data_IF_679564108921
#
_entry.id   IF_679564108921
#
_cell.length_a   1.000
_cell.length_b   1.000
_cell.length_c   1.000
_cell.angle_alpha   90.00
_cell.angle_beta   90.00
_cell.angle_gamma   90.00
#
_symmetry.space_group_name_H-M   'P 1'
#
loop_
_entity.id
_entity.type
_entity.pdbx_description
1 polymer ?
#
# COMPACT_ATOMS: atom_id res chain seq x y z
N UNK A 1 -20.04 4.50 -8.20
CA UNK A 1 -21.72 4.61 -8.36
C UNK A 1 -22.35 5.55 -9.27
N UNK A 2 -21.78 6.54 -9.67
CA UNK A 2 -22.21 7.20 -10.66
C UNK A 2 -22.13 6.80 -12.16
N UNK A 3 -20.65 6.41 -12.36
CA UNK A 3 -20.09 5.74 -13.45
C UNK A 3 -20.68 4.60 -14.06
N UNK A 4 -21.56 3.40 -13.07
CA UNK A 4 -22.12 2.48 -13.70
C UNK A 4 -23.77 2.13 -13.89
N UNK A 5 -24.22 3.69 -13.72
CA UNK A 5 -25.78 4.02 -13.93
C UNK A 5 -26.05 4.68 -15.25
N UNK A 6 -25.20 4.92 -16.18
CA UNK A 6 -25.25 5.01 -17.40
C UNK A 6 -24.90 4.50 -18.53
N UNK A 7 -24.50 2.83 -18.44
CA UNK A 7 -24.18 2.11 -19.59
C UNK A 7 -25.73 1.18 -19.86
N UNK A 8 -26.92 1.67 -19.70
CA UNK A 8 -27.98 0.97 -20.13
C UNK A 8 -28.93 1.65 -20.96
N UNK A 9 -28.39 1.92 -21.77
CA UNK A 9 -29.35 2.61 -23.25
C UNK A 9 -29.05 2.70 -24.16
N UNK A 10 -28.69 2.50 -25.16
CA UNK A 10 -29.14 2.77 -26.40
C UNK A 10 -27.70 1.75 -27.74
N UNK A 11 -29.10 0.61 -28.13
CA UNK A 11 -28.99 -0.20 -29.39
C UNK A 11 -29.76 0.10 -30.03
N UNK A 12 -29.50 0.65 -31.24
CA UNK A 12 -30.16 1.19 -32.38
C UNK A 12 -29.47 1.54 -33.97
N UNK A 13 -29.31 0.66 -34.57
CA UNK A 13 -29.23 1.10 -35.99
C UNK A 13 -28.49 1.53 -36.45
N UNK A 14 -27.62 0.75 -37.38
CA UNK A 14 -26.83 1.68 -38.86
C UNK A 14 -28.11 2.01 -39.94
N UNK A 15 -27.24 2.53 -41.40
CA UNK A 15 -26.08 2.31 -41.96
C UNK A 15 -25.60 3.77 -42.81
N UNK A 16 -24.31 3.31 -43.18
CA UNK A 16 -23.81 3.92 -44.34
C UNK A 16 -23.40 5.29 -44.49
N UNK A 17 -22.66 5.67 -45.31
CA UNK A 17 -21.73 6.15 -46.56
C UNK A 17 -20.41 6.06 -46.39
N UNK A 18 -19.97 6.26 -48.04
CA UNK A 18 -19.23 6.29 -48.70
C UNK A 18 -17.77 7.24 -48.25
N UNK A 19 -16.67 7.12 -48.52
CA UNK A 19 -15.47 7.93 -49.17
C UNK A 19 -15.87 9.37 -49.91
N UNK A 20 -14.90 10.07 -50.12
CA UNK A 20 -14.13 9.85 -51.57
C UNK A 20 -12.49 10.40 -50.97
N UNK A 21 -11.52 9.75 -51.78
CA UNK A 21 -10.53 9.96 -51.78
C UNK A 21 -9.92 11.19 -52.53
N UNK A 22 -8.98 11.80 -51.73
CA UNK A 22 -8.16 12.97 -52.61
C UNK A 22 -6.69 13.21 -52.65
N UNK A 23 -6.08 13.16 -53.44
CA UNK A 23 -4.84 13.01 -54.19
C UNK A 23 -3.79 13.38 -53.02
N UNK A 24 -2.86 13.37 -53.37
CA UNK A 24 -1.38 13.08 -53.04
C UNK A 24 -0.86 14.33 -53.96
N UNK A 25 -0.05 15.60 -53.47
CA UNK A 25 0.64 16.25 -53.44
C UNK A 25 1.92 16.25 -53.24
N UNK A 26 2.82 16.03 -54.23
CA UNK A 26 4.43 16.05 -53.40
C UNK A 26 4.94 17.28 -53.50
N UNK A 27 5.36 17.51 -52.20
CA UNK A 27 6.70 17.97 -51.83
C UNK A 27 7.99 17.52 -51.33
N UNK A 28 8.96 17.93 -52.77
CA UNK A 28 10.27 17.32 -52.08
C UNK A 28 10.91 18.31 -50.78
N UNK A 29 11.00 17.58 -50.19
CA UNK A 29 11.68 17.85 -48.55
C UNK A 29 13.26 17.66 -48.58
N UNK A 30 13.63 18.61 -48.65
CA UNK A 30 15.62 17.98 -49.04
C UNK A 30 16.00 18.04 -47.01
N UNK A 31 16.32 16.90 -46.87
CA UNK A 31 16.57 16.37 -46.63
C UNK A 31 18.79 16.66 -45.98
N UNK A 32 17.91 17.92 -45.02
CA UNK A 32 19.14 18.36 -44.32
C UNK A 32 20.34 17.17 -43.34
N UNK A 33 21.52 16.79 -43.95
CA UNK A 33 22.38 15.98 -43.41
C UNK A 33 22.59 16.75 -42.30
N UNK A 34 21.87 16.36 -40.42
CA UNK A 34 22.62 16.72 -40.14
C UNK A 34 23.56 16.02 -39.47
N UNK A 35 24.77 16.84 -38.99
CA UNK A 35 26.22 16.27 -38.84
C UNK A 35 25.99 14.98 -37.19
N UNK A 36 26.96 14.29 -37.11
CA UNK A 36 27.11 13.43 -36.05
C UNK A 36 27.06 14.46 -34.88
N UNK A 37 27.49 15.70 -34.75
CA UNK A 37 28.29 16.60 -34.13
C UNK A 37 27.01 17.13 -33.14
N UNK A 38 25.75 17.71 -34.30
CA UNK A 38 24.26 17.92 -34.04
C UNK A 38 23.38 17.05 -33.38
N UNK A 39 23.69 15.54 -33.50
CA UNK A 39 22.87 14.82 -32.46
C UNK A 39 23.58 14.61 -31.19
N UNK A 40 24.27 14.49 -30.95
CA UNK A 40 25.50 14.73 -29.86
C UNK A 40 25.24 15.48 -28.93
N UNK A 41 25.43 17.21 -29.67
CA UNK A 41 24.71 18.21 -28.83
C UNK A 41 23.59 18.29 -28.73
N UNK A 42 22.36 18.10 -29.34
CA UNK A 42 21.24 17.71 -29.01
C UNK A 42 20.53 16.63 -27.96
N UNK A 43 21.82 15.88 -27.98
CA UNK A 43 21.55 14.87 -26.62
C UNK A 43 21.94 15.06 -25.44
N UNK A 44 23.40 16.10 -25.72
CA UNK A 44 23.90 16.98 -24.79
C UNK A 44 23.03 18.06 -23.91
N UNK A 45 21.93 18.76 -24.43
CA UNK A 45 20.83 19.74 -24.43
C UNK A 45 19.80 19.09 -23.64
N UNK A 46 19.27 17.85 -23.88
CA UNK A 46 18.17 17.19 -23.32
C UNK A 46 18.47 16.60 -22.29
N UNK A 47 19.89 16.02 -22.06
CA UNK A 47 20.37 15.59 -20.61
C UNK A 47 20.23 16.76 -19.86
N UNK A 48 20.75 18.07 -20.06
CA UNK A 48 21.04 19.17 -19.47
C UNK A 48 19.26 19.41 -19.35
N UNK A 49 18.92 19.76 -19.96
CA UNK A 49 17.68 20.15 -19.92
C UNK A 49 16.59 18.84 -18.99
N UNK A 50 16.84 17.89 -19.03
CA UNK A 50 16.64 16.47 -18.10
C UNK A 50 16.82 17.19 -16.37
N UNK A 51 18.67 17.09 -16.22
CA UNK A 51 19.02 17.47 -15.30
C UNK A 51 18.38 18.53 -14.50
N UNK A 52 18.06 19.72 -15.46
CA UNK A 52 17.58 21.04 -14.98
C UNK A 52 15.57 20.92 -14.30
N UNK A 53 15.16 20.32 -15.39
CA UNK A 53 13.73 19.84 -14.93
C UNK A 53 14.22 19.13 -13.77
N UNK A 54 14.68 18.18 -13.18
CA UNK A 54 14.37 17.14 -12.27
C UNK A 54 15.22 17.93 -11.06
N UNK A 55 15.97 18.88 -11.31
CA UNK A 55 16.29 20.07 -9.91
C UNK A 55 15.68 21.16 -9.64
N UNK A 56 14.66 21.86 -10.76
CA UNK A 56 13.89 22.79 -10.35
C UNK A 56 12.59 22.10 -9.86
N UNK A 57 12.54 21.21 -10.09
CA UNK A 57 10.88 20.55 -10.14
C UNK A 57 10.66 20.23 -8.66
N UNK A 58 12.17 19.74 -7.87
CA UNK A 58 11.84 19.77 -6.05
C UNK A 58 10.58 18.98 -5.75
N UNK A 59 10.04 18.07 -6.79
CA UNK A 59 8.82 17.62 -6.90
C UNK A 59 8.97 16.18 -7.31
N UNK A 60 9.38 15.34 -5.71
CA UNK A 60 9.67 14.19 -5.65
C UNK A 60 8.90 13.39 -6.65
N UNK A 61 7.52 13.58 -7.15
CA UNK A 61 6.95 12.46 -7.76
C UNK A 61 6.97 12.51 -9.21
N UNK A 62 8.35 13.31 -9.76
CA UNK A 62 8.69 13.17 -11.30
C UNK A 62 10.14 12.31 -11.22
N UNK A 63 10.42 12.11 -9.88
CA UNK A 63 11.75 11.15 -10.15
C UNK A 63 11.95 9.97 -10.83
N UNK A 64 10.38 9.44 -11.00
CA UNK A 64 10.38 7.91 -11.31
C UNK A 64 10.35 8.22 -13.21
N UNK A 65 9.82 9.61 -13.65
CA UNK A 65 10.25 9.70 -15.19
C UNK A 65 11.38 9.91 -15.07
N UNK A 66 12.50 10.80 -14.32
CA UNK A 66 13.59 10.81 -14.87
C UNK A 66 14.27 9.47 -14.55
N UNK A 67 14.04 8.67 -13.68
CA UNK A 67 15.03 7.53 -13.55
C UNK A 67 14.86 6.84 -14.74
N UNK A 68 13.30 6.57 -14.89
CA UNK A 68 13.14 5.68 -16.60
C UNK A 68 14.12 6.41 -17.35
N UNK A 69 14.04 7.59 -17.94
CA UNK A 69 14.56 8.35 -18.30
C UNK A 69 16.13 7.93 -18.94
N UNK A 70 16.69 8.25 -17.47
CA UNK A 70 17.86 7.33 -17.28
C UNK A 70 18.36 6.18 -17.60
N UNK A 71 17.44 5.48 -16.75
CA UNK A 71 17.53 3.86 -17.19
C UNK A 71 17.58 3.84 -18.59
N UNK A 72 16.87 4.24 -19.40
CA UNK A 72 16.34 3.98 -20.81
C UNK A 72 17.52 3.90 -21.38
N UNK A 73 17.93 5.32 -21.62
CA UNK A 73 19.12 5.94 -22.15
C UNK A 73 20.52 5.75 -22.22
N UNK A 74 20.79 5.22 -21.20
CA UNK A 74 22.55 4.92 -20.76
C UNK A 74 22.10 2.86 -20.39
N UNK A 75 21.54 2.55 -19.83
CA UNK A 75 20.95 1.12 -19.40
C UNK A 75 21.77 0.76 -18.21
N UNK A 76 21.11 0.08 -17.45
CA UNK A 76 21.59 -0.08 -15.56
C UNK A 76 23.12 -0.56 -15.35
N UNK A 77 23.89 -1.18 -16.41
CA UNK A 77 25.48 -1.32 -16.31
C UNK A 77 26.16 -0.60 -16.87
N UNK A 78 25.50 0.50 -17.52
CA UNK A 78 26.70 1.95 -17.86
C UNK A 78 26.19 3.03 -16.31
N UNK A 79 25.00 2.91 -16.20
CA UNK A 79 24.55 3.46 -14.48
C UNK A 79 25.19 3.18 -13.43
N UNK A 80 25.76 1.94 -13.43
CA UNK A 80 26.58 1.52 -12.20
C UNK A 80 27.95 2.27 -12.58
N UNK A 81 28.60 1.41 -13.91
CA UNK A 81 30.08 2.26 -14.03
C UNK A 81 30.32 3.74 -14.18
N UNK A 82 29.46 4.28 -14.35
CA UNK A 82 29.13 5.99 -14.20
C UNK A 82 29.14 6.03 -12.48
N UNK A 83 28.39 5.39 -11.80
CA UNK A 83 28.33 5.39 -10.13
C UNK A 83 29.33 5.65 -9.41
N UNK A 84 30.15 4.33 -10.02
CA UNK A 84 31.54 3.64 -9.27
C UNK A 84 32.82 4.28 -9.76
N UNK A 85 32.72 4.29 -11.17
CA UNK A 85 33.98 4.98 -11.46
C UNK A 85 34.54 6.77 -11.26
N UNK A 86 35.53 6.89 -12.02
CA UNK A 86 36.12 8.41 -11.79
C UNK A 86 35.13 9.83 -12.20
N UNK A 87 34.42 9.14 -13.30
CA UNK A 87 33.64 10.26 -13.70
C UNK A 87 32.25 10.90 -12.83
N UNK A 88 31.86 9.82 -12.03
CA UNK A 88 31.02 10.27 -11.05
C UNK A 88 31.64 11.23 -9.90
N UNK A 89 32.69 11.01 -9.64
CA UNK A 89 33.65 12.23 -8.79
C UNK A 89 33.96 13.73 -9.30
N UNK A 90 33.63 13.46 -10.61
CA UNK A 90 34.06 15.25 -11.24
C UNK A 90 33.04 15.93 -11.60
N UNK A 91 31.11 15.11 -11.12
CA UNK A 91 30.24 16.23 -11.89
C UNK A 91 29.11 15.71 -10.40
N UNK A 92 29.35 16.46 -9.59
CA UNK A 92 28.51 16.32 -7.92
C UNK A 92 26.51 15.93 -8.14
N UNK A 93 26.33 16.46 -9.39
CA UNK A 93 25.16 16.15 -9.56
C UNK A 93 24.69 14.55 -10.30
N UNK A 94 25.56 14.28 -11.04
CA UNK A 94 25.84 13.12 -11.10
C UNK A 94 25.65 11.75 -11.09
N UNK A 95 26.70 12.32 -9.79
CA UNK A 95 27.14 10.82 -9.06
C UNK A 95 25.30 10.52 -8.08
N UNK A 96 24.55 11.66 -7.95
CA UNK A 96 23.38 11.86 -6.85
C UNK A 96 22.47 10.85 -7.90
N UNK A 97 22.19 11.38 -9.03
CA UNK A 97 21.40 10.89 -9.98
C UNK A 97 21.26 9.39 -10.61
N UNK A 98 22.52 8.92 -10.63
CA UNK A 98 23.13 7.69 -10.74
C UNK A 98 22.71 6.86 -9.59
N UNK A 99 23.27 7.01 -8.27
CA UNK A 99 22.81 6.86 -7.21
C UNK A 99 21.26 6.41 -6.74
N UNK A 100 20.39 7.82 -7.14
CA UNK A 100 18.86 7.86 -7.23
C UNK A 100 18.28 6.23 -7.79
N UNK A 101 19.14 6.45 -9.32
CA UNK A 101 18.47 5.62 -10.43
C UNK A 101 19.00 3.54 -9.87
N UNK A 102 20.01 3.45 -9.52
CA UNK A 102 20.52 2.61 -8.82
C UNK A 102 19.59 1.50 -7.80
N UNK A 103 19.32 2.75 -6.55
CA UNK A 103 18.44 2.42 -5.50
C UNK A 103 17.17 2.05 -6.42
N UNK A 104 16.32 2.56 -6.91
CA UNK A 104 15.38 2.35 -7.69
C UNK A 104 14.96 1.18 -8.75
N UNK A 105 15.97 0.54 -9.05
CA UNK A 105 16.48 -0.56 -10.03
C UNK A 105 16.25 -1.98 -9.20
N UNK A 106 15.02 -2.80 -9.50
CA UNK A 106 14.73 -4.36 -9.39
C UNK A 106 16.30 -5.22 -9.61
N UNK A 107 16.90 -4.48 -10.40
CA UNK A 107 18.01 -5.92 -10.87
C UNK A 107 19.42 -5.35 -9.94
N UNK A 108 19.43 -4.29 -9.11
CA UNK A 108 20.31 -4.58 -8.38
C UNK A 108 20.09 -5.35 -6.82
N UNK A 109 21.11 -6.23 -6.89
CA UNK A 109 21.42 -7.24 -5.61
C UNK A 109 21.39 -6.24 -4.80
N UNK A 110 20.96 -7.35 -2.94
CA UNK A 110 21.39 -6.85 -1.85
C UNK A 110 22.64 -6.02 -1.03
N UNK A 111 23.28 -6.38 -1.69
CA UNK A 111 24.82 -6.44 -1.23
C UNK A 111 24.89 -4.58 -2.43
N UNK A 112 24.75 -4.36 -3.04
CA UNK A 112 24.28 -3.10 -4.28
C UNK A 112 23.76 -1.99 -3.21
N UNK A 113 22.55 -2.57 -2.90
CA UNK A 113 21.81 -1.53 -2.26
C UNK A 113 22.48 -0.98 -0.84
N UNK A 114 22.64 -2.00 0.12
CA UNK A 114 23.90 -1.92 1.18
C UNK A 114 24.79 -0.60 1.14
N UNK A 115 25.86 -1.13 0.19
CA UNK A 115 26.59 -0.33 -0.32
C UNK A 115 26.15 1.01 -0.42
N UNK A 116 25.50 1.45 -1.20
CA UNK A 116 24.38 2.85 -1.59
C UNK A 116 23.79 3.27 -0.50
N UNK A 117 23.59 2.27 0.65
CA UNK A 117 22.84 2.85 1.66
C UNK A 117 23.98 3.27 2.33
N UNK A 118 25.01 3.11 2.64
CA UNK A 118 26.33 3.01 3.35
C UNK A 118 26.90 4.50 2.91
N UNK A 119 27.36 4.58 1.45
CA UNK A 119 27.54 5.90 0.78
C UNK A 119 26.33 7.00 1.18
N UNK A 120 25.40 7.13 0.96
CA UNK A 120 24.58 7.96 0.87
C UNK A 120 24.44 8.30 2.26
N UNK A 121 24.41 7.52 3.48
CA UNK A 121 24.21 7.74 4.56
C UNK A 121 25.47 8.71 5.02
N UNK A 122 26.44 9.48 4.48
CA UNK A 122 27.20 10.36 4.76
C UNK A 122 27.03 11.73 4.39
N UNK A 123 25.69 11.91 3.22
CA UNK A 123 25.38 12.66 2.46
C UNK A 123 24.63 13.84 3.04
N UNK A 124 25.08 15.13 3.09
CA UNK A 124 24.66 15.99 3.63
C UNK A 124 23.51 16.80 3.13
N UNK A 125 22.73 15.92 1.39
CA UNK A 125 21.90 16.06 0.20
C UNK A 125 20.15 15.67 1.48
N UNK A 126 19.94 16.16 1.68
CA UNK A 126 18.54 16.52 1.96
C UNK A 126 17.49 15.07 0.58
N UNK A 127 17.50 15.36 -0.77
CA UNK A 127 16.94 15.29 -1.38
C UNK A 127 17.18 13.46 -1.30
N UNK A 128 18.28 13.16 -1.33
CA UNK A 128 19.25 11.52 -0.90
C UNK A 128 18.47 11.09 0.00
N UNK A 129 18.72 11.65 1.21
CA UNK A 129 17.82 10.72 2.26
C UNK A 129 16.25 10.74 1.81
N UNK A 130 15.58 11.60 1.23
CA UNK A 130 14.58 11.43 1.36
C UNK A 130 14.02 10.24 -0.27
N UNK A 131 15.03 10.09 -0.82
CA UNK A 131 15.10 8.97 -1.95
C UNK A 131 15.20 7.79 -1.33
N UNK A 132 16.19 7.61 -0.57
CA UNK A 132 16.30 6.16 -0.09
C UNK A 132 15.53 6.22 1.24
N UNK A 133 14.68 7.09 2.33
CA UNK A 133 13.86 6.86 3.06
C UNK A 133 12.35 6.23 1.78
N UNK A 134 12.48 6.58 0.83
CA UNK A 134 11.40 6.44 -0.07
C UNK A 134 11.39 5.50 -0.57
N UNK A 135 12.55 4.90 -1.10
CA UNK A 135 12.77 3.50 -1.00
C UNK A 135 12.66 2.22 -0.32
N UNK A 136 13.60 2.61 0.74
CA UNK A 136 12.81 1.70 1.56
C UNK A 136 11.68 1.25 2.10
N UNK A 137 11.31 2.24 2.23
CA UNK A 137 9.56 2.43 2.70
C UNK A 137 8.81 1.88 1.62
N UNK A 138 9.18 1.79 0.13
CA UNK A 138 8.22 0.94 -0.90
C UNK A 138 8.81 -0.47 -0.57
N UNK A 139 9.51 -0.90 0.00
CA UNK A 139 10.38 -2.05 0.00
C UNK A 139 9.50 -2.48 1.64
N UNK A 140 8.84 -1.52 2.06
CA UNK A 140 8.56 -1.78 3.73
C UNK A 140 9.05 -2.20 4.48
N UNK A 141 10.12 -1.44 5.12
CA UNK A 141 11.08 -1.38 5.99
C UNK A 141 10.82 -0.19 6.79
N UNK A 142 10.57 -0.41 7.82
CA UNK A 142 10.30 0.56 8.88
C UNK A 142 10.80 0.47 9.88
N UNK A 143 12.26 0.40 9.82
CA UNK A 143 13.09 0.47 10.72
C UNK A 143 13.71 2.13 11.17
N UNK A 144 15.03 1.73 12.44
CA UNK A 144 15.23 2.83 12.70
C UNK A 144 16.40 3.64 11.72
N UNK A 145 16.74 2.72 10.87
CA UNK A 145 17.35 3.22 9.67
C UNK A 145 16.51 4.20 8.55
N UNK A 146 15.76 4.12 8.19
CA UNK A 146 14.86 4.11 7.39
C UNK A 146 13.93 5.61 7.96
N UNK A 147 13.43 5.39 9.43
CA UNK A 147 13.08 6.37 9.89
C UNK A 147 14.02 7.96 10.09
N UNK A 148 15.26 7.16 10.92
CA UNK A 148 16.83 8.35 10.39
C UNK A 148 16.66 9.03 8.71
N UNK A 149 16.57 8.18 8.07
CA UNK A 149 16.77 8.92 6.59
C UNK A 149 15.57 9.94 6.07
N UNK A 150 14.41 9.39 6.93
CA UNK A 150 13.24 10.64 6.72
C UNK A 150 13.07 11.61 7.67
N UNK A 151 14.08 11.68 8.89
CA UNK A 151 14.20 12.76 9.93
C UNK A 151 15.58 13.64 9.41
N UNK A 152 16.50 13.20 8.88
CA UNK A 152 17.71 13.82 7.79
C UNK A 152 16.27 14.41 6.64
N UNK A 153 16.02 14.09 6.38
CA UNK A 153 15.44 14.72 4.64
C UNK A 153 14.56 15.88 5.04
N UNK A 154 13.93 15.63 6.10
CA UNK A 154 12.40 16.23 6.91
C UNK A 154 13.22 17.52 7.77
N UNK A 155 14.39 17.44 7.94
CA UNK A 155 14.68 18.65 8.86
C UNK A 155 14.88 20.00 8.25
N UNK A 156 13.91 20.87 8.99
CA UNK A 156 14.13 21.98 8.36
C UNK A 156 13.47 22.63 6.63
N UNK A 157 13.13 21.08 6.21
CA UNK A 157 12.14 21.18 4.93
C UNK A 157 11.19 21.54 4.74
N UNK A 158 10.41 22.74 4.36
CA UNK A 158 9.67 23.05 3.23
C UNK A 158 8.56 22.06 2.43
N UNK A 159 9.32 21.07 2.21
CA UNK A 159 8.68 20.16 1.09
C UNK A 159 7.62 19.34 1.71
N UNK A 160 6.11 19.87 1.59
CA UNK A 160 5.17 19.14 1.80
C UNK A 160 4.91 17.76 1.32
N UNK A 161 5.32 17.29 0.46
CA UNK A 161 5.21 16.29 0.12
C UNK A 161 6.39 15.49 0.68
N UNK A 162 7.35 15.86 1.25
CA UNK A 162 8.86 15.09 1.68
C UNK A 162 7.91 15.09 3.31
N UNK A 163 7.22 15.77 4.25
CA UNK A 163 6.27 16.11 5.36
C UNK A 163 5.18 14.87 5.10
N UNK A 164 4.54 14.52 4.04
CA UNK A 164 3.31 13.92 4.01
C UNK A 164 3.93 12.36 4.27
N UNK A 165 5.22 12.06 3.51
CA UNK A 165 6.02 11.00 3.37
C UNK A 165 6.21 10.39 4.35
N UNK A 166 6.85 10.89 4.91
CA UNK A 166 7.67 10.95 6.34
C UNK A 166 5.80 10.77 7.74
N UNK A 167 4.98 11.47 7.23
CA UNK A 167 3.92 11.05 8.22
C UNK A 167 3.36 9.80 7.77
N UNK A 168 3.22 9.19 6.70
CA UNK A 168 2.58 7.88 6.20
C UNK A 168 3.41 6.86 7.16
N UNK A 169 4.72 6.87 7.21
CA UNK A 169 5.84 6.39 7.75
C UNK A 169 5.74 6.06 8.90
N UNK A 170 5.20 7.17 10.04
CA UNK A 170 5.02 7.51 11.41
C UNK A 170 3.73 6.94 11.55
N UNK A 171 3.06 6.98 10.94
CA UNK A 171 1.71 6.46 11.16
C UNK A 171 1.51 5.51 10.85
N UNK A 172 2.56 4.76 10.04
CA UNK A 172 2.25 3.22 9.96
C UNK A 172 2.79 2.42 11.11
N UNK A 173 4.17 2.96 11.59
CA UNK A 173 4.98 2.21 12.25
C UNK A 173 4.29 2.48 14.24
N UNK A 174 3.90 4.09 14.10
CA UNK A 174 3.40 4.95 15.55
C UNK A 174 1.95 5.05 15.96
N UNK A 175 1.17 4.98 14.75
CA UNK A 175 0.16 4.83 14.72
C UNK A 175 -0.43 6.59 14.66
N UNK A 176 -1.67 7.34 14.96
CA UNK A 176 -1.79 8.78 14.46
C UNK A 176 -2.03 9.22 15.91
N UNK A 177 -1.28 8.82 17.41
CA UNK A 177 -1.77 9.24 18.26
C UNK A 177 0.00 9.59 18.85
N UNK A 178 0.55 9.33 18.30
CA UNK A 178 2.34 9.53 18.18
C UNK A 178 2.81 10.69 18.10
N UNK A 179 3.53 11.50 19.18
CA UNK A 179 4.28 12.73 19.32
C UNK A 179 4.84 12.95 18.08
N UNK A 180 5.47 12.20 17.43
CA UNK A 180 6.34 12.44 16.19
C UNK A 180 5.08 12.78 15.27
N UNK A 181 3.76 12.61 15.24
CA UNK A 181 2.83 13.00 13.93
C UNK A 181 2.48 14.55 14.52
N UNK A 182 2.62 15.08 16.03
CA UNK A 182 2.40 16.25 16.00
C UNK A 182 3.32 17.35 15.44
N UNK A 183 4.40 16.85 15.61
CA UNK A 183 5.51 17.91 14.89
C UNK A 183 5.16 18.09 13.36
N UNK A 184 4.87 17.13 12.97
CA UNK A 184 4.42 17.43 10.84
C UNK A 184 2.98 17.74 11.14
N UNK A 185 1.94 17.75 12.05
CA UNK A 185 0.91 18.30 11.65
C UNK A 185 0.78 19.67 12.13
N UNK A 186 2.00 20.19 13.03
CA UNK A 186 1.98 21.42 13.17
C UNK A 186 2.92 22.17 12.04
N UNK A 187 3.75 21.88 11.49
CA UNK A 187 4.46 22.04 10.13
C UNK A 187 3.59 22.41 9.33
N UNK A 188 2.85 21.41 9.46
CA UNK A 188 1.56 21.44 8.00
C UNK A 188 0.64 22.49 8.05
N UNK A 189 -0.11 23.04 9.54
CA UNK A 189 -0.67 23.96 9.80
C UNK A 189 -0.07 25.88 10.01
N UNK A 190 1.40 25.61 9.59
CA UNK A 190 2.09 26.71 9.31
C UNK A 190 1.05 27.41 8.06
N UNK A 191 0.86 28.69 8.01
CA UNK A 191 0.26 29.77 7.16
C UNK A 191 0.45 29.59 5.67
N UNK A 192 2.09 29.49 5.68
CA UNK A 192 3.23 29.24 4.48
C UNK A 192 2.54 28.17 3.73
N UNK A 193 2.67 26.83 4.54
CA UNK A 193 2.84 25.63 3.87
C UNK A 193 1.21 25.12 4.05
N UNK A 194 0.19 25.64 5.26
CA UNK A 194 -0.76 25.37 4.70
C UNK A 194 -1.85 26.12 3.28
N UNK A 195 -1.28 26.91 3.15
CA UNK A 195 -1.53 27.71 1.51
C UNK A 195 -1.37 26.95 0.87
N UNK A 196 -0.03 26.39 0.15
CA UNK A 196 0.21 25.31 -0.42
C UNK A 196 -0.12 24.10 -0.77
N UNK A 197 -1.10 23.62 0.55
CA UNK A 197 -1.79 22.20 0.43
C UNK A 197 -2.51 21.97 -0.62
N UNK A 198 -2.52 21.50 -1.32
CA UNK A 198 -3.56 20.55 -2.32
C UNK A 198 -4.63 20.44 -1.23
N UNK A 199 -6.17 20.49 -1.88
CA UNK A 199 -7.57 19.28 -1.50
C UNK A 199 -7.30 18.67 -0.96
N UNK A 200 -6.64 17.29 -1.61
CA UNK A 200 -6.48 16.04 -1.61
C UNK A 200 -5.63 15.88 -0.35
N UNK A 201 -4.49 16.60 0.03
CA UNK A 201 -3.47 17.32 1.46
C UNK A 201 -4.36 17.57 2.33
N UNK A 202 -5.26 18.66 2.12
CA UNK A 202 -6.06 18.97 3.18
C UNK A 202 -6.99 17.78 3.52
N UNK A 203 -7.55 17.13 2.88
CA UNK A 203 -8.39 16.02 3.46
C UNK A 203 -7.52 14.85 4.29
N UNK A 204 -6.51 14.47 4.32
CA UNK A 204 -5.73 13.78 4.66
C UNK A 204 -5.33 14.23 6.45
N UNK A 205 -5.03 15.87 6.12
CA UNK A 205 -4.65 16.39 7.61
C UNK A 205 -6.02 16.60 8.25
N UNK A 206 -6.98 16.69 7.68
CA UNK A 206 -8.64 16.65 8.35
C UNK A 206 -8.44 14.68 8.90
N UNK A 207 -8.15 14.10 8.40
CA UNK A 207 -8.39 12.96 8.61
C UNK A 207 -7.50 12.66 9.94
N UNK A 208 -5.87 13.25 10.06
CA UNK A 208 -5.12 12.86 11.40
C UNK A 208 -5.75 13.85 11.91
N UNK A 209 -6.15 15.06 12.09
CA UNK A 209 -6.93 15.84 13.13
C UNK A 209 -8.08 14.92 13.79
N UNK A 210 -8.81 14.96 13.46
CA UNK A 210 -9.52 14.12 13.68
C UNK A 210 -8.77 12.74 14.76
N UNK A 211 -8.59 11.81 14.33
CA UNK A 211 -7.85 10.94 14.84
C UNK A 211 -7.27 11.42 16.70
N UNK A 212 -6.79 12.47 16.29
CA UNK A 212 -6.88 13.34 17.49
C UNK A 212 -7.20 13.69 18.49
N UNK A 213 -8.63 13.62 17.97
CA UNK A 213 -9.83 14.32 18.74
C UNK A 213 -9.62 16.18 18.09
N UNK A 214 -9.22 16.55 17.19
CA UNK A 214 -9.20 17.71 16.97
C UNK A 214 -10.21 18.42 15.88
N UNK A 215 -11.36 18.23 16.56
CA UNK A 215 -12.39 17.85 15.61
C UNK A 215 -12.81 19.16 14.74
N UNK A 216 -12.80 20.35 15.81
CA UNK A 216 -13.11 21.80 15.21
C UNK A 216 -11.70 22.29 14.07
N UNK A 217 -10.61 21.92 14.20
CA UNK A 217 -9.66 22.48 13.27
C UNK A 217 -10.33 21.35 11.56
N UNK A 218 -10.53 20.25 12.04
CA UNK A 218 -10.62 19.22 11.16
C UNK A 218 -11.85 19.83 10.44
N UNK A 219 -12.65 20.29 11.05
CA UNK A 219 -14.06 19.90 10.35
C UNK A 219 -14.03 21.29 9.49
N UNK A 220 -13.47 22.20 10.33
CA UNK A 220 -13.06 23.58 9.24
C UNK A 220 -12.45 23.42 7.82
N UNK A 221 -11.09 22.50 7.80
CA UNK A 221 -10.89 21.97 7.29
C UNK A 221 -11.70 21.18 5.99
N UNK A 222 -12.36 19.93 6.49
CA UNK A 222 -13.64 19.98 5.50
C UNK A 222 -14.26 20.77 4.62
N UNK A 223 -14.91 21.55 5.60
CA UNK A 223 -15.44 23.00 4.54
C UNK A 223 -14.68 23.40 3.74
N UNK A 224 -13.65 23.61 3.84
CA UNK A 224 -12.88 24.23 2.96
C UNK A 224 -12.13 23.62 1.83
N UNK A 225 -12.64 22.28 1.91
CA UNK A 225 -11.97 21.34 0.66
C UNK A 225 -13.25 21.28 -0.13
N UNK A 226 -14.61 21.16 0.83
CA UNK A 226 -16.01 21.76 0.12
C UNK A 226 -16.85 20.11 -0.54
N UNK A 227 -18.32 20.30 -0.82
CA UNK A 227 -18.76 18.90 -0.51
C UNK A 227 -18.09 18.12 -1.89
N UNK A 228 -18.89 18.87 -2.78
CA UNK A 228 -18.32 18.68 -4.16
C UNK A 228 -17.29 17.73 -4.76
N UNK A 229 -15.84 18.45 -4.35
CA UNK A 229 -14.43 17.91 -4.33
C UNK A 229 -14.57 16.46 -3.52
N UNK A 230 -14.90 16.24 -1.94
CA UNK A 230 -15.24 14.89 -1.22
C UNK A 230 -15.80 14.07 -1.67
N UNK A 231 -16.81 14.33 -2.43
CA UNK A 231 -17.97 13.42 -2.81
C UNK A 231 -17.77 12.85 -4.80
N UNK A 232 -16.29 13.51 -5.65
CA UNK A 232 -15.51 13.24 -6.43
C UNK A 232 -13.99 12.02 -6.23
N UNK A 233 -13.64 12.69 -5.14
CA UNK A 233 -12.57 12.24 -4.87
C UNK A 233 -12.37 11.53 -3.49
N UNK A 234 -13.04 11.33 -2.80
CA UNK A 234 -12.86 10.27 -1.63
C UNK A 234 -14.30 9.37 -1.31
N UNK A 235 -13.63 8.33 -0.87
CA UNK A 235 -14.64 7.08 -0.77
C UNK A 235 -14.33 6.54 1.18
N UNK A 236 -13.53 7.46 1.88
CA UNK A 236 -13.26 6.93 2.56
C UNK A 236 -14.17 7.19 3.97
N UNK A 237 -14.90 5.63 4.38
CA UNK A 237 -16.21 5.63 5.61
C UNK A 237 -15.78 6.12 6.40
N UNK A 238 -14.81 6.50 7.11
CA UNK A 238 -14.31 6.94 8.33
C UNK A 238 -14.31 8.64 7.75
N UNK A 239 -14.19 9.13 6.83
CA UNK A 239 -14.13 10.81 6.44
C UNK A 239 -15.75 10.62 6.65
N UNK A 240 -16.63 10.23 6.00
CA UNK A 240 -17.81 10.12 5.86
C UNK A 240 -18.67 9.74 7.11
N UNK A 241 -17.96 9.14 8.18
CA UNK A 241 -18.89 8.84 9.43
C UNK A 241 -18.82 10.40 10.20
N UNK A 242 -17.50 10.71 9.86
CA UNK A 242 -16.99 12.23 10.67
C UNK A 242 -18.00 13.50 9.91
N UNK A 243 -18.07 13.47 8.97
CA UNK A 243 -19.42 14.29 8.14
C UNK A 243 -20.43 14.49 8.65
N UNK A 244 -21.14 13.24 9.10
CA UNK A 244 -22.42 13.07 9.71
C UNK A 244 -22.19 13.52 10.74
N UNK A 245 -21.39 12.92 11.92
CA UNK A 245 -21.24 12.96 13.47
C UNK A 245 -21.20 14.05 13.85
N UNK A 246 -20.50 15.26 13.11
CA UNK A 246 -19.80 16.54 13.28
C UNK A 246 -21.28 17.33 12.63
N UNK A 247 -21.93 17.18 11.46
CA UNK A 247 -23.41 17.44 11.18
C UNK A 247 -22.95 17.97 10.01
N UNK A 248 -21.59 18.36 9.45
CA UNK A 248 -21.00 19.07 8.44
C UNK A 248 -22.06 19.37 7.54
N UNK A 249 -22.38 18.10 6.82
CA UNK A 249 -23.53 18.06 5.63
C UNK A 249 -24.43 16.98 5.85
N UNK A 250 -25.82 16.86 5.41
CA UNK A 250 -26.69 16.47 5.36
C UNK A 250 -26.49 15.52 3.59
N UNK A 251 -26.23 14.50 3.84
CA UNK A 251 -26.45 13.63 2.36
C UNK A 251 -26.76 12.13 2.42
N UNK A 252 -27.21 11.57 1.42
CA UNK A 252 -27.44 10.07 1.62
C UNK A 252 -26.21 9.43 1.50
N UNK A 253 -24.93 10.10 0.62
CA UNK A 253 -23.96 9.08 0.43
C UNK A 253 -23.24 9.56 1.04
N UNK A 254 -22.98 10.72 1.98
CA UNK A 254 -22.39 10.75 3.34
C UNK A 254 -23.31 9.47 4.41
N UNK A 255 -24.01 9.68 4.69
CA UNK A 255 -25.05 8.71 4.98
C UNK A 255 -24.46 7.10 5.45
N UNK A 256 -24.63 6.76 3.95
CA UNK A 256 -24.33 5.21 3.52
C UNK A 256 -22.69 4.99 4.01
N UNK A 257 -22.19 6.04 4.03
CA UNK A 257 -20.74 5.41 4.02
C UNK A 257 -20.39 5.38 5.93
N UNK A 258 -21.21 6.61 6.32
CA UNK A 258 -21.22 6.23 7.62
C UNK A 258 -21.49 5.42 7.87
N UNK A 259 -22.87 4.44 7.42
CA UNK A 259 -23.28 3.50 7.85
C UNK A 259 -22.11 2.26 7.73
N UNK A 260 -21.05 2.77 6.39
CA UNK A 260 -20.73 1.39 6.04
C UNK A 260 -19.37 1.51 7.51
N UNK A 261 -19.33 2.30 7.95
CA UNK A 261 -18.05 2.71 8.68
C UNK A 261 -18.46 1.98 10.65
N UNK A 262 -19.59 2.20 10.50
CA UNK A 262 -20.59 1.60 11.85
C UNK A 262 -20.44 0.34 12.16
N UNK A 263 -20.50 -0.62 10.55
CA UNK A 263 -20.74 -2.10 10.20
C UNK A 263 -19.27 -2.13 10.21
N UNK A 264 -18.61 -1.61 10.28
CA UNK A 264 -16.69 -1.95 10.43
C UNK A 264 -16.96 -2.34 12.46
N UNK A 265 -17.09 -0.97 13.24
CA UNK A 265 -16.67 -1.57 14.34
C UNK A 265 -17.99 -2.27 14.59
N UNK A 266 -19.29 -2.69 14.07
CA UNK A 266 -19.87 -3.88 14.73
C UNK A 266 -19.43 -5.07 14.68
N UNK A 267 -18.84 -5.41 12.87
CA UNK A 267 -18.24 -6.37 12.81
C UNK A 267 -16.76 -7.32 13.49
N UNK A 268 -15.88 -6.12 13.92
CA UNK A 268 -15.22 -6.03 15.12
C UNK A 268 -15.44 -6.71 16.14
N UNK A 269 -16.67 -6.27 17.10
CA UNK A 269 -17.31 -6.78 18.37
C UNK A 269 -17.88 -7.79 18.00
N UNK A 270 -18.23 -8.23 17.06
CA UNK A 270 -18.85 -9.58 16.43
C UNK A 270 -18.22 -10.39 16.51
N UNK A 271 -16.60 -10.25 15.15
CA UNK A 271 -15.71 -11.15 15.32
C UNK A 271 -14.44 -11.39 16.88
N UNK A 272 -14.29 -10.58 17.60
CA UNK A 272 -14.08 -10.66 18.66
C UNK A 272 -15.48 -11.76 19.96
N UNK A 273 -15.96 -11.25 19.52
CA UNK A 273 -17.63 -12.26 20.41
C UNK A 273 -17.31 -13.34 20.25
N UNK A 274 -17.42 -13.66 18.85
CA UNK A 274 -17.51 -15.48 18.43
C UNK A 274 -15.90 -16.16 18.65
N UNK A 275 -15.02 -15.13 18.43
CA UNK A 275 -13.34 -15.96 19.01
C UNK A 275 -13.77 -16.50 20.78
N UNK A 276 -14.10 -15.21 21.50
CA UNK A 276 -14.34 -15.85 22.73
C UNK A 276 -15.05 -16.95 23.56
N UNK A 277 -16.29 -16.94 22.23
CA UNK A 277 -17.48 -18.09 22.57
C UNK A 277 -16.98 -19.58 22.13
N UNK A 278 -16.10 -19.15 21.42
CA UNK A 278 -15.74 -20.32 20.22
C UNK A 278 -14.16 -20.57 20.99
N UNK A 279 -13.82 -20.06 21.56
CA UNK A 279 -12.12 -19.91 22.07
C UNK A 279 -11.47 -21.31 22.12
N UNK A 280 -12.55 -22.43 22.62
CA UNK A 280 -11.66 -23.59 22.41
C UNK A 280 -12.21 -24.80 21.32
N UNK A 281 -12.97 -23.95 20.67
CA UNK A 281 -13.37 -24.63 18.99
C UNK A 281 -13.12 -23.82 17.59
N UNK A 282 -12.06 -23.21 17.88
CA UNK A 282 -12.28 -22.60 16.14
C UNK A 282 -10.83 -23.18 15.21
N UNK A 283 -10.83 -22.76 14.19
CA UNK A 283 -9.06 -23.06 13.80
C UNK A 283 -9.16 -21.92 12.74
N UNK A 284 -7.49 -21.55 12.36
CA UNK A 284 -6.82 -20.77 11.31
C UNK A 284 -6.21 -22.04 10.18
N UNK A 285 -6.91 -21.70 9.19
CA UNK A 285 -6.64 -22.06 7.88
C UNK A 285 -5.57 -21.43 7.00
N UNK A 286 -4.35 -21.75 6.98
CA UNK A 286 -3.49 -20.91 6.21
C UNK A 286 -3.11 -21.87 4.80
N UNK A 287 -2.28 -21.73 3.56
CA UNK A 287 -2.58 -21.91 2.63
C UNK A 287 -1.10 -22.33 1.91
N UNK A 288 -0.35 -22.41 3.40
CA UNK A 288 0.81 -23.24 3.12
C UNK A 288 0.83 -24.81 2.62
N UNK A 289 1.50 -25.67 2.24
CA UNK A 289 0.87 -27.08 1.77
C UNK A 289 1.06 -28.05 2.75
N UNK A 290 1.14 -27.88 4.05
CA UNK A 290 1.24 -28.62 5.56
C UNK A 290 0.43 -29.55 5.58
N UNK A 291 -0.80 -29.69 4.98
CA UNK A 291 -1.90 -30.94 5.38
C UNK A 291 -2.01 -31.28 4.39
N UNK A 292 -1.40 -31.45 2.91
CA UNK A 292 -1.71 -31.91 1.60
C UNK A 292 -0.99 -33.79 2.32
N UNK A 293 -2.18 -34.45 2.13
CA UNK A 293 -2.18 -35.79 2.38
C UNK A 293 -2.37 -36.61 3.87
N UNK A 294 -2.60 -35.24 4.89
CA UNK A 294 -2.87 -35.23 5.92
C UNK A 294 -3.95 -36.07 6.38
N UNK A 295 -5.32 -35.84 5.71
CA UNK A 295 -6.68 -36.34 6.24
C UNK A 295 -7.28 -34.93 7.13
N UNK A 296 -6.69 -33.96 7.72
CA UNK A 296 -6.80 -33.17 8.40
C UNK A 296 -7.99 -32.25 8.08
N UNK A 297 -8.88 -32.90 6.91
CA UNK A 297 -10.19 -31.87 6.82
C UNK A 297 -11.63 -31.99 7.49
N UNK A 298 -11.79 -33.34 8.18
CA UNK A 298 -12.85 -33.32 8.99
C UNK A 298 -12.39 -33.06 10.10
N UNK A 299 -11.57 -32.64 10.90
CA UNK A 299 -11.06 -31.98 12.14
C UNK A 299 -11.21 -30.40 12.35
N UNK A 300 -10.78 -30.13 11.03
CA UNK A 300 -10.98 -28.88 10.38
C UNK A 300 -12.18 -28.20 10.28
N UNK A 301 -13.50 -29.75 9.60
CA UNK A 301 -14.88 -28.90 9.24
C UNK A 301 -15.87 -29.27 10.98
N UNK A 302 -14.90 -30.22 12.04
CA UNK A 302 -15.54 -30.09 13.53
C UNK A 302 -15.74 -28.87 14.34
N UNK A 303 -14.77 -27.75 13.69
CA UNK A 303 -14.81 -27.05 13.94
C UNK A 303 -15.64 -26.10 14.69
N UNK A 304 -16.08 -25.28 15.46
CA UNK A 304 -17.39 -24.27 15.81
C UNK A 304 -16.81 -23.52 14.80
N UNK A 305 -16.08 -22.53 14.73
CA UNK A 305 -15.50 -21.45 13.85
C UNK A 305 -13.96 -21.81 12.73
N UNK A 306 -14.36 -21.72 11.41
CA UNK A 306 -13.27 -22.05 10.69
C UNK A 306 -13.03 -20.80 9.92
N UNK A 307 -11.45 -19.91 9.97
CA UNK A 307 -11.15 -19.05 9.36
C UNK A 307 -10.18 -19.10 8.49
N UNK A 308 -10.65 -18.72 7.24
CA UNK A 308 -9.25 -18.87 5.75
C UNK A 308 -8.93 -17.65 5.55
N UNK A 309 -7.94 -18.04 4.84
CA UNK A 309 -7.10 -16.24 4.27
C UNK A 309 -6.64 -16.23 3.10
N UNK A 310 -7.01 -15.25 2.56
CA UNK A 310 -6.79 -15.17 1.13
C UNK A 310 -7.36 -15.62 0.47
N UNK A 311 -6.46 -15.92 -0.93
CA UNK A 311 -7.17 -17.30 -2.02
C UNK A 311 -6.82 -18.25 -1.52
N UNK A 312 -7.89 -19.53 -1.47
CA UNK A 312 -8.04 -20.60 -0.82
C UNK A 312 -8.88 -21.47 -1.69
N UNK A 313 -8.80 -23.07 -1.68
CA UNK A 313 -9.29 -23.59 -2.39
C UNK A 313 -10.36 -24.49 -1.79
N UNK A 314 -11.14 -24.91 -2.18
CA UNK A 314 -11.77 -26.29 -1.39
C UNK A 314 -11.81 -27.62 -2.01
N UNK A 315 -11.09 -27.72 -3.22
CA UNK A 315 -11.00 -28.37 -3.59
C UNK A 315 -10.12 -29.83 -3.71
N UNK A 316 -9.60 -29.61 -2.03
CA UNK A 316 -8.79 -30.96 -0.98
C UNK A 316 -9.13 -31.09 0.27
N UNK A 317 -11.08 -31.05 0.04
CA UNK A 317 -11.60 -31.40 1.36
C UNK A 317 -10.93 -32.20 2.59
N UNK A 318 -10.72 -33.41 1.85
CA UNK A 318 -10.32 -34.51 2.83
C UNK A 318 -8.73 -34.14 3.65
N UNK A 319 -7.88 -33.04 2.81
CA UNK A 319 -6.49 -32.17 3.33
C UNK A 319 -6.78 -31.16 4.12
N UNK A 320 -7.65 -30.23 4.07
CA UNK A 320 -8.24 -28.50 4.73
C UNK A 320 -9.41 -28.55 4.86
N UNK A 321 -10.28 -29.50 4.27
CA UNK A 321 -11.85 -29.46 4.84
C UNK A 321 -12.59 -28.23 3.80
N UNK A 322 -13.79 -28.20 3.82
CA UNK A 322 -14.85 -27.50 2.99
C UNK A 322 -15.41 -26.34 4.00
N UNK A 323 -15.45 -26.28 5.14
CA UNK A 323 -15.90 -25.07 5.78
C UNK A 323 -15.52 -23.86 6.05
N UNK A 324 -16.22 -23.01 6.23
CA UNK A 324 -15.28 -21.32 5.73
C UNK A 324 -16.83 -20.56 6.28
N UNK A 325 -16.71 -19.97 7.63
CA UNK A 325 -17.21 -19.25 8.94
C UNK A 325 -16.62 -17.93 8.62
N UNK A 326 -15.44 -17.41 8.74
CA UNK A 326 -14.56 -16.37 8.63
C UNK A 326 -14.04 -16.26 7.32
N UNK A 327 -14.09 -15.02 6.31
CA UNK A 327 -12.91 -15.10 5.43
C UNK A 327 -12.25 -13.91 5.73
N UNK A 328 -10.79 -13.97 6.25
CA UNK A 328 -9.29 -12.62 5.89
C UNK A 328 -8.79 -12.78 4.74
N UNK A 329 -8.95 -11.50 4.20
CA UNK A 329 -8.70 -11.09 2.88
C UNK A 329 -7.69 -9.85 2.73
N UNK A 330 -6.47 -9.48 2.15
CA UNK A 330 -5.83 -8.36 1.71
C UNK A 330 -6.84 -7.68 0.57
N UNK A 331 -7.09 -6.28 0.78
CA UNK A 331 -8.14 -5.76 0.22
C UNK A 331 -7.15 -5.04 -1.19
N UNK A 332 -6.50 -5.92 -2.37
CA UNK A 332 -6.19 -5.63 -3.37
C UNK A 332 -6.91 -6.60 -4.99
N UNK A 333 -6.18 -6.71 -6.17
CA UNK A 333 -6.79 -6.88 -6.89
C UNK A 333 -6.29 -8.26 -7.22
N UNK A 334 -5.47 -8.93 -6.55
CA UNK A 334 -4.79 -10.44 -6.67
C UNK A 334 -5.58 -10.77 -5.78
N UNK A 335 -6.03 -10.85 -4.76
CA UNK A 335 -7.26 -11.70 -3.84
C UNK A 335 -8.35 -11.59 -5.01
N UNK A 336 -8.91 -12.64 -5.45
CA UNK A 336 -10.63 -12.87 -5.83
C UNK A 336 -11.54 -12.05 -5.13
N UNK A 337 -12.27 -10.57 -5.98
CA UNK A 337 -13.19 -10.24 -6.06
C UNK A 337 -14.68 -11.17 -5.70
N UNK A 338 -15.08 -11.61 -4.52
CA UNK A 338 -16.54 -11.23 -4.88
C UNK A 338 -17.07 -13.31 -5.35
N UNK A 339 -16.33 -14.00 -5.12
CA UNK A 339 -16.99 -15.49 -5.11
C UNK A 339 -18.28 -15.34 -4.30
N UNK A 340 -19.50 -15.71 -4.65
CA UNK A 340 -20.62 -16.09 -3.49
C UNK A 340 -20.14 -16.90 -2.64
N UNK A 341 -19.41 -16.14 -1.51
CA UNK A 341 -18.87 -17.04 -0.71
C UNK A 341 -20.13 -17.26 0.43
N UNK A 342 -20.21 -17.92 1.38
CA UNK A 342 -21.64 -18.28 2.16
C UNK A 342 -20.59 -18.33 3.54
N UNK A 343 -20.20 -17.23 3.39
CA UNK A 343 -19.20 -16.75 5.08
C UNK A 343 -20.07 -15.95 5.88
N UNK A 344 -19.69 -15.96 7.31
CA UNK A 344 -20.30 -15.33 8.32
C UNK A 344 -19.87 -13.99 8.54
N UNK A 345 -18.60 -13.76 8.30
CA UNK A 345 -17.98 -12.46 8.21
C UNK A 345 -16.74 -12.25 7.26
N UNK A 346 -16.28 -11.47 6.76
CA UNK A 346 -15.19 -11.13 5.60
C UNK A 346 -14.46 -9.95 6.88
N UNK A 347 -13.17 -10.39 6.69
CA UNK A 347 -12.27 -9.49 7.24
C UNK A 347 -11.55 -9.03 7.04
N UNK A 348 -11.09 -7.44 6.59
CA UNK A 348 -10.18 -6.78 5.56
C UNK A 348 -8.73 -6.64 6.38
N UNK A 349 -7.70 -7.01 5.77
CA UNK A 349 -6.57 -7.22 6.28
C UNK A 349 -5.80 -5.91 5.65
N UNK A 350 -5.34 -4.78 6.72
CA UNK A 350 -4.77 -3.37 5.86
C UNK A 350 -4.72 -2.46 6.56
N UNK A 351 -3.25 -1.76 7.65
CA UNK A 351 -3.02 -0.73 8.46
C UNK A 351 -3.81 0.51 7.77
N UNK A 352 -4.55 1.10 8.53
CA UNK A 352 -5.23 2.16 8.59
C UNK A 352 -6.04 2.26 7.24
N UNK A 353 -6.84 1.18 7.02
CA UNK A 353 -7.56 1.00 5.82
C UNK A 353 -8.64 2.14 5.63
N UNK A 354 -9.73 1.95 6.74
CA UNK A 354 -10.25 3.02 6.31
C UNK A 354 -9.86 4.09 6.49
N UNK A 355 -9.31 4.78 7.31
CA UNK A 355 -8.75 6.33 7.72
C UNK A 355 -7.93 6.64 6.58
N UNK A 356 -6.62 5.69 5.72
CA UNK A 356 -5.98 6.18 4.97
C UNK A 356 -6.27 5.79 3.29
N UNK A 357 -7.12 4.95 3.20
CA UNK A 357 -7.30 4.22 1.87
C UNK A 357 -8.49 4.77 1.10
N UNK A 358 -8.04 5.95 0.31
CA UNK A 358 -9.15 6.71 -1.12
C UNK A 358 -9.97 5.35 -1.19
N UNK A 359 -9.50 4.23 -1.74
CA UNK A 359 -10.63 3.50 -2.39
C UNK A 359 -11.34 2.16 -1.24
N UNK A 360 -11.59 2.42 0.02
CA UNK A 360 -11.54 1.43 0.83
C UNK A 360 -12.91 1.36 0.73
N UNK A 361 -14.41 1.84 0.01
CA UNK A 361 -15.45 1.91 -0.32
C UNK A 361 -15.70 0.41 -1.24
N UNK A 362 -14.87 0.77 -2.28
CA UNK A 362 -14.73 -0.10 -3.36
C UNK A 362 -14.29 -1.74 -2.90
N UNK A 363 -13.99 -1.98 -1.52
CA UNK A 363 -13.99 -3.25 -0.92
C UNK A 363 -15.09 -3.62 -0.05
N UNK A 364 -15.73 -2.53 0.59
CA UNK A 364 -16.36 -2.47 1.50
C UNK A 364 -18.42 -2.60 1.18
N UNK A 365 -18.55 -1.24 0.25
CA UNK A 365 -19.32 -1.59 -0.54
C UNK A 365 -20.29 -2.65 -1.11
N UNK A 366 -19.24 -3.56 -1.60
CA UNK A 366 -19.83 -5.15 -1.95
C UNK A 366 -20.52 -5.61 -1.03
N UNK A 367 -20.00 -5.38 -0.06
CA UNK A 367 -19.94 -6.75 1.17
C UNK A 367 -20.97 -6.32 2.31
N UNK A 368 -21.42 -4.78 1.94
CA UNK A 368 -22.27 -3.96 2.66
C UNK A 368 -23.50 -4.12 1.54
N UNK A 369 -23.93 -4.34 0.77
CA UNK A 369 -24.52 -5.02 -0.87
C UNK A 369 -25.18 -6.47 -0.20
N UNK A 370 -24.01 -6.86 -0.22
CA UNK A 370 -24.62 -8.62 -0.18
C UNK A 370 -25.29 -8.91 0.97
N UNK A 371 -25.00 -8.21 2.40
CA UNK A 371 -25.37 -8.18 3.52
C UNK A 371 -24.81 -8.77 4.25
N UNK A 372 -23.13 -9.38 3.99
CA UNK A 372 -22.34 -9.98 4.54
C UNK A 372 -21.72 -9.35 5.74
N UNK A 373 -21.29 -9.63 6.72
CA UNK A 373 -20.38 -8.73 7.65
C UNK A 373 -19.48 -8.50 7.27
N UNK A 374 -18.95 -7.54 7.62
CA UNK A 374 -17.68 -7.69 7.54
C UNK A 374 -16.72 -6.25 8.30
N UNK A 375 -15.64 -6.41 8.84
CA UNK A 375 -14.78 -5.45 9.33
C UNK A 375 -13.41 -5.78 8.91
N UNK A 376 -11.94 -5.00 9.71
CA UNK A 376 -10.91 -4.42 9.55
C UNK A 376 -9.94 -4.63 10.55
N UNK A 377 -8.82 -5.70 10.25
CA UNK A 377 -8.23 -5.95 11.70
C UNK A 377 -7.61 -4.69 12.04
N UNK A 378 -7.88 -4.44 13.58
CA UNK A 378 -7.33 -3.77 14.18
C UNK A 378 -6.05 -2.43 13.97
N UNK A 379 -6.04 -1.10 13.74
CA UNK A 379 -4.73 -0.78 12.97
C UNK A 379 -3.72 -0.54 14.48
N UNK A 380 -3.64 -0.90 15.36
CA UNK A 380 -3.31 -0.85 16.39
C UNK A 380 -2.42 -2.79 16.74
N UNK A 381 -2.62 -3.50 16.24
CA UNK A 381 -2.35 -5.06 15.38
C UNK A 381 -1.18 -4.98 14.46
N UNK A 382 -1.77 -3.84 14.03
CA UNK A 382 -0.61 -3.68 12.50
C UNK A 382 0.95 -2.94 13.02
N UNK A 383 0.89 -1.93 14.14
CA UNK A 383 1.46 -0.58 14.49
C UNK A 383 2.21 -1.33 15.88
N UNK A 384 1.78 -2.71 16.35
CA UNK A 384 2.45 -3.68 17.49
C UNK A 384 3.24 -4.57 16.42
N UNK A 385 3.05 -5.17 15.66
CA UNK A 385 3.78 -5.69 14.82
C UNK A 385 4.69 -5.20 13.81
N UNK A 386 4.54 -4.06 13.23
CA UNK A 386 5.48 -3.31 12.62
C UNK A 386 6.43 -2.81 13.29
N UNK A 387 6.72 -2.18 14.64
CA UNK A 387 7.96 -2.44 15.86
C UNK A 387 8.60 -3.23 16.20
N UNK A 388 7.35 -4.63 16.39
CA UNK A 388 8.48 -5.74 16.48
C UNK A 388 8.96 -6.23 15.17
N UNK A 389 8.85 -6.69 13.53
CA UNK A 389 9.29 -6.91 12.78
C UNK A 389 10.13 -5.70 12.26
N UNK A 390 9.81 -5.07 12.34
CA UNK A 390 10.77 -3.42 11.48
C UNK A 390 10.00 -3.54 9.96
N UNK A 391 9.02 -4.13 9.52
CA UNK A 391 8.30 -4.45 8.31
C UNK A 391 7.17 -4.41 8.69
N UNK A 392 6.07 -4.71 7.47
CA UNK A 392 4.84 -5.29 7.51
C UNK A 392 4.73 -6.82 8.07
N UNK A 393 3.57 -6.83 8.69
CA UNK A 393 3.19 -8.42 8.87
C UNK A 393 2.18 -9.12 7.65
N UNK A 394 2.78 -10.59 7.65
CA UNK A 394 1.90 -11.20 6.94
C UNK A 394 0.55 -10.73 7.38
N UNK A 395 -0.54 -11.29 6.36
CA UNK A 395 -2.09 -11.66 6.58
C UNK A 395 -2.28 -12.27 7.16
N UNK A 396 -1.66 -13.85 7.74
CA UNK A 396 -1.74 -14.81 8.59
C UNK A 396 -1.62 -14.58 10.17
N UNK A 397 -0.08 -13.72 9.72
CA UNK A 397 0.25 -12.84 11.27
C UNK A 397 -0.55 -11.95 12.14
N UNK A 398 -1.30 -11.31 11.33
CA UNK A 398 -1.90 -9.77 11.26
C UNK A 398 -2.87 -10.53 12.23
N UNK A 399 -3.67 -11.65 11.79
CA UNK A 399 -4.78 -12.03 12.05
C UNK A 399 -4.41 -12.81 13.15
N UNK A 400 -3.43 -13.89 13.18
CA UNK A 400 -2.89 -14.96 14.65
C UNK A 400 -2.93 -13.83 15.93
N UNK A 401 -1.96 -12.92 15.37
CA UNK A 401 -1.97 -11.43 16.85
C UNK A 401 -2.71 -11.41 17.42
N UNK A 402 -4.14 -10.81 15.97
CA UNK A 402 -5.41 -10.00 17.09
C UNK A 402 -6.06 -11.17 17.70
N UNK A 403 -6.04 -12.93 17.48
CA UNK A 403 -6.86 -13.82 18.05
C UNK A 403 -6.41 -13.89 19.20
N UNK A 404 -4.84 -13.42 19.24
CA UNK A 404 -3.85 -13.63 20.82
C UNK A 404 -4.23 -12.70 21.59
N UNK A 405 -4.41 -11.57 20.87
CA UNK A 405 -5.06 -10.28 21.55
C UNK A 405 -6.05 -10.44 22.37
N UNK A 406 -6.80 -10.89 21.82
CA UNK A 406 -8.39 -10.96 21.79
C UNK A 406 -8.52 -12.54 22.88
N UNK A 407 -8.13 -13.56 23.06
CA UNK A 407 -8.25 -15.35 23.90
C UNK A 407 -7.49 -15.57 24.05
N UNK A 408 -5.75 -14.69 23.75
CA UNK A 408 -4.76 -15.16 24.58
C UNK A 408 -3.85 -16.70 23.89
N UNK A 409 -3.25 -17.32 24.61
CA UNK A 409 -2.09 -17.89 23.42
C UNK A 409 -2.77 -18.80 22.43
N UNK A 410 -2.61 -19.21 21.18
CA UNK A 410 -3.21 -20.01 20.15
C UNK A 410 -3.05 -21.38 20.03
N UNK A 411 -3.50 -22.09 20.89
CA UNK A 411 -3.32 -24.04 20.55
C UNK A 411 -2.60 -24.17 19.37
N UNK A 412 -1.53 -24.80 19.12
CA UNK A 412 -1.04 -25.57 17.89
C UNK A 412 -1.67 -26.23 16.80
N UNK A 413 -2.51 -26.88 17.65
CA UNK A 413 -3.68 -28.02 16.82
C UNK A 413 -5.07 -27.21 16.68
N UNK A 414 -4.49 -25.78 16.48
CA UNK A 414 -6.09 -24.75 15.60
C UNK A 414 -5.18 -24.03 14.59
N UNK A 415 -4.27 -24.38 14.39
CA UNK A 415 -3.49 -24.17 13.18
C UNK A 415 -2.82 -24.77 12.26
N UNK A 416 -3.81 -25.05 10.94
CA UNK A 416 -3.32 -25.22 9.62
C UNK A 416 -3.19 -24.80 8.65
N UNK A 417 -2.00 -25.46 7.59
CA UNK A 417 -1.48 -25.10 6.56
C UNK A 417 -0.70 -23.32 6.70
N UNK A 418 0.16 -23.81 7.99
CA UNK A 418 1.13 -22.45 8.11
C UNK A 418 2.43 -23.22 8.60
N UNK A 419 3.34 -22.79 6.94
CA UNK A 419 4.91 -23.48 7.36
C UNK A 419 5.80 -22.27 7.53
N UNK A 420 5.44 -20.95 7.94
CA UNK A 420 6.66 -19.77 8.00
C UNK A 420 7.50 -19.85 7.02
N UNK A 421 7.05 -20.86 6.08
CA UNK A 421 8.27 -20.63 4.52
C UNK A 421 9.45 -21.43 4.90
N UNK A 422 9.56 -22.69 5.35
CA UNK A 422 10.97 -23.62 5.51
C UNK A 422 11.75 -23.09 4.47
N UNK A 423 13.38 -22.94 5.17
CA UNK A 423 14.16 -22.84 4.12
C UNK A 423 14.67 -23.85 3.17
N UNK A 424 13.56 -24.77 2.80
CA UNK A 424 13.77 -25.52 1.42
C UNK A 424 13.64 -24.97 0.42
N UNK A 425 14.20 -24.90 -0.75
CA UNK A 425 14.47 -24.10 -2.04
C UNK A 425 13.12 -24.11 -3.06
N UNK A 426 12.66 -25.74 -2.83
CA UNK A 426 11.30 -26.15 -3.29
C UNK A 426 10.05 -26.30 -2.87
N UNK A 427 10.28 -25.09 -1.83
CA UNK A 427 8.78 -25.07 -0.56
C UNK A 427 7.80 -24.57 -2.37
N UNK A 428 6.58 -24.90 -2.37
CA UNK A 428 5.42 -23.89 -2.90
C UNK A 428 4.92 -23.09 -1.69
N UNK A 429 4.11 -22.08 -1.95
CA UNK A 429 3.78 -20.82 -1.48
C UNK A 429 2.27 -21.22 -0.98
N UNK A 430 1.51 -22.20 -1.93
CA UNK A 430 0.32 -22.28 -2.04
C UNK A 430 -0.08 -23.62 -1.89
N UNK A 431 -1.02 -24.62 -1.61
CA UNK A 431 -1.35 -26.13 -1.55
C UNK A 431 -1.66 -26.36 -3.26
N UNK A 432 -3.24 -24.83 -3.55
CA UNK A 432 -4.07 -25.04 -4.44
C UNK A 432 -2.94 -24.71 -5.80
N UNK A 433 -1.75 -23.55 -6.11
CA UNK A 433 -1.42 -23.59 -7.30
C UNK A 433 0.44 -23.71 -7.40
N UNK A 434 0.31 -24.04 -9.18
CA UNK A 434 1.78 -24.26 -8.49
C UNK A 434 3.08 -23.21 -8.37
N UNK A 435 2.96 -22.24 -7.71
CA UNK A 435 3.33 -20.82 -7.68
C UNK A 435 4.40 -20.75 -6.86
N UNK A 436 6.24 -21.19 -7.47
CA UNK A 436 7.14 -21.30 -6.54
C UNK A 436 7.71 -19.81 -5.69
N UNK A 437 6.89 -18.40 -5.80
CA UNK A 437 7.40 -17.34 -5.98
C UNK A 437 6.49 -15.81 -5.33
N UNK A 438 5.58 -16.83 -4.88
CA UNK A 438 4.26 -15.51 -4.54
C UNK A 438 4.16 -15.00 -3.32
N UNK A 439 5.41 -13.52 -3.03
CA UNK A 439 5.62 -13.03 -2.02
C UNK A 439 6.14 -13.41 -0.66
N UNK A 440 7.05 -14.35 -1.18
CA UNK A 440 8.46 -14.54 -0.52
C UNK A 440 9.41 -13.39 0.34
N UNK A 441 9.54 -12.39 -1.25
CA UNK A 441 10.37 -11.06 -0.92
C UNK A 441 9.37 -10.27 0.22
N UNK A 442 8.70 -10.07 0.19
CA UNK A 442 7.85 -9.25 1.13
C UNK A 442 7.37 -9.05 2.43
N UNK A 443 7.87 -10.16 3.26
CA UNK A 443 8.16 -10.44 4.56
C UNK A 443 9.35 -10.66 5.40
N UNK A 444 9.45 -10.52 6.68
CA UNK A 444 10.66 -11.31 7.42
C UNK A 444 10.24 -12.22 7.68
N UNK A 445 9.79 -13.70 7.48
CA UNK A 445 9.59 -14.54 7.69
C UNK A 445 10.32 -15.12 8.96
N UNK A 446 11.86 -15.29 9.09
CA UNK A 446 11.97 -15.11 10.51
C UNK A 446 11.79 -14.52 11.55
N UNK A 447 11.35 -13.14 11.40
CA UNK A 447 11.07 -12.34 12.54
C UNK A 447 9.17 -12.89 12.80
N UNK A 448 8.50 -12.89 11.43
CA UNK A 448 7.30 -13.49 11.97
C UNK A 448 7.49 -14.70 12.66
N UNK A 449 7.83 -15.98 12.68
CA UNK A 449 8.00 -16.93 13.05
C UNK A 449 8.41 -16.88 14.19
N UNK A 450 9.52 -16.50 14.81
CA UNK A 450 9.77 -15.90 16.57
C UNK A 450 8.50 -15.39 16.94
N UNK A 451 7.81 -14.55 16.25
CA UNK A 451 6.60 -13.91 17.02
C UNK A 451 5.22 -15.04 17.15
N UNK A 452 5.13 -15.76 15.83
CA UNK A 452 4.37 -16.69 15.70
C UNK A 452 4.30 -17.80 16.63
N UNK A 453 5.34 -18.01 17.65
CA UNK A 453 6.13 -19.08 18.15
C UNK A 453 5.72 -18.41 19.54
N UNK A 454 5.54 -16.85 19.50
CA UNK A 454 5.68 -16.86 21.03
C UNK A 454 3.91 -16.53 21.18
N UNK A 455 3.20 -16.30 20.37
CA UNK A 455 1.70 -16.54 20.18
C UNK A 455 1.05 -17.65 20.23
N UNK A 456 1.68 -18.70 19.67
CA UNK A 456 1.17 -19.94 20.14
C UNK A 456 1.60 -20.53 21.25
N UNK A 457 1.18 -22.10 21.73
CA UNK A 457 1.02 -23.03 22.23
C UNK A 457 1.38 -24.40 22.42
#
# INVERSE_FOLDING_TARGET
>A
MKAQLLQGKANSSAPGAKSPARAASSQSGQKTNSTNSDKVQQSLIAKLGMRYKAFELNRYKHYDTAFQAVLGYVGPKRVLKIHVGSLGRFIPGLKWLTGIALLRNKAISENTTADLASYFSTSNLRYVHYSLADWLLKHRAYDSATEKYFEKANFKCREINVNFRYTDFITQKYGFRSDKIEKSIKRMLMPDVFRCLTKNQKLRLAAMLYQRKRDGVATQLIRNVGKGYILKNTTSPYIFNKIISNSIWKDEYFSRGSTCFKGIVRGRENFESMLIKHRYSFCLVGNAPTELGSGNGKLIDAKKLVIRINNYSLDFPEDYGSKEDVWVRVANNEVEHLRARRNKLTILAGNNFATKRKDAANYLLPLMLMRTEYTIIPSHVFQELIGKLEGLPSTGLALAYWIYKTIGPIPKEFLFGFSHLHEDANFKAHYFVDDEKAGVHLHQWDKEKRIFNQITR
#
